data_IF_724286161617
#
_entry.id   IF_724286161617
#
_cell.length_a   1.000
_cell.length_b   1.000
_cell.length_c   1.000
_cell.angle_alpha   90.00
_cell.angle_beta   90.00
_cell.angle_gamma   90.00
#
_symmetry.space_group_name_H-M   'P 1'
#
loop_
_entity.id
_entity.type
_entity.pdbx_description
1 polymer ?
#
# COMPACT_ATOMS: atom_id res chain seq x y z
N UNK A 1 5.13 -39.25 -20.22
CA UNK A 1 6.39 -38.62 -20.19
C UNK A 1 7.16 -38.37 -19.24
N UNK A 2 8.48 -38.34 -18.83
CA UNK A 2 9.60 -38.57 -17.88
C UNK A 2 9.49 -37.07 -17.19
N UNK A 3 9.05 -36.80 -15.51
CA UNK A 3 9.34 -35.75 -15.40
C UNK A 3 10.50 -35.02 -16.03
N UNK A 4 10.27 -33.87 -16.26
CA UNK A 4 11.85 -32.90 -16.88
C UNK A 4 11.89 -31.77 -15.46
N UNK A 5 13.29 -31.89 -15.13
CA UNK A 5 13.89 -30.80 -14.78
C UNK A 5 13.60 -29.25 -14.66
N UNK A 6 13.31 -29.18 -13.14
CA UNK A 6 12.97 -27.30 -13.45
C UNK A 6 14.06 -26.91 -14.32
N UNK A 7 14.07 -26.22 -15.15
CA UNK A 7 14.85 -24.90 -15.63
C UNK A 7 14.28 -23.60 -16.26
N UNK A 8 15.68 -22.30 -15.88
CA UNK A 8 14.76 -21.36 -16.00
C UNK A 8 13.77 -21.13 -17.38
N UNK A 9 13.95 -22.48 -18.95
CA UNK A 9 13.45 -21.86 -19.44
C UNK A 9 11.96 -22.59 -19.79
N UNK A 10 12.08 -23.33 -18.41
CA UNK A 10 10.59 -24.31 -18.39
C UNK A 10 10.03 -23.28 -17.17
N UNK A 11 10.25 -21.87 -16.38
CA UNK A 11 9.67 -21.21 -16.01
C UNK A 11 8.80 -20.71 -16.15
N UNK A 12 7.51 -20.24 -15.43
CA UNK A 12 6.61 -19.33 -16.27
C UNK A 12 6.70 -17.95 -17.09
N UNK A 13 6.33 -18.13 -18.33
CA UNK A 13 6.86 -16.77 -19.19
C UNK A 13 6.70 -15.37 -18.27
N UNK A 14 5.80 -15.23 -17.53
CA UNK A 14 5.21 -14.29 -16.49
C UNK A 14 6.09 -13.92 -15.04
N UNK A 15 6.95 -15.19 -15.13
CA UNK A 15 7.80 -14.40 -13.90
C UNK A 15 9.20 -14.42 -14.49
N UNK A 16 9.48 -14.94 -15.73
CA UNK A 16 10.94 -14.19 -16.59
C UNK A 16 10.87 -12.90 -16.50
N UNK A 17 9.43 -12.59 -17.17
CA UNK A 17 9.37 -10.94 -17.35
C UNK A 17 9.73 -10.10 -16.50
N UNK A 18 9.20 -10.62 -15.16
CA UNK A 18 9.55 -9.53 -13.60
C UNK A 18 11.20 -9.38 -13.88
N UNK A 19 11.87 -10.03 -14.50
CA UNK A 19 13.62 -9.38 -14.72
C UNK A 19 13.68 -8.27 -14.83
N UNK A 20 13.10 -7.36 -15.59
CA UNK A 20 13.17 -6.13 -16.36
C UNK A 20 12.02 -5.12 -15.64
N UNK A 21 11.56 -5.77 -14.69
CA UNK A 21 10.75 -4.41 -13.84
C UNK A 21 11.17 -4.65 -11.78
N UNK A 22 12.22 -5.45 -11.67
CA UNK A 22 12.90 -5.61 -10.59
C UNK A 22 14.68 -4.73 -10.30
N UNK A 23 14.59 -3.17 -11.58
CA UNK A 23 16.02 -2.99 -11.44
C UNK A 23 16.53 -2.92 -9.95
N UNK A 24 15.97 -2.40 -8.99
CA UNK A 24 16.40 -2.11 -7.97
C UNK A 24 17.01 -3.68 -6.77
N UNK A 25 17.18 -4.61 -7.64
CA UNK A 25 17.88 -6.00 -6.94
C UNK A 25 19.17 -6.02 -7.28
N UNK A 26 19.22 -5.51 -8.47
CA UNK A 26 20.97 -5.50 -8.88
C UNK A 26 21.86 -4.85 -8.39
N UNK A 27 21.31 -3.39 -7.97
CA UNK A 27 22.26 -2.69 -7.19
C UNK A 27 22.22 -3.13 -5.55
N UNK A 28 21.07 -3.35 -4.87
CA UNK A 28 20.99 -4.58 -3.57
C UNK A 28 21.94 -5.41 -3.76
N UNK A 29 21.86 -6.28 -4.21
CA UNK A 29 23.03 -7.18 -4.39
C UNK A 29 24.68 -7.05 -4.27
N UNK A 30 24.47 -6.12 -5.65
CA UNK A 30 25.87 -5.45 -5.26
C UNK A 30 26.45 -4.90 -4.07
N UNK A 31 25.56 -3.92 -3.33
CA UNK A 31 25.50 -3.15 -2.35
C UNK A 31 25.93 -4.55 -1.21
N UNK A 32 25.45 -5.20 -1.52
CA UNK A 32 25.67 -6.31 -0.21
C UNK A 32 26.90 -7.17 -0.41
N UNK A 33 27.26 -7.32 -1.47
CA UNK A 33 28.66 -7.75 -1.86
C UNK A 33 29.87 -6.67 -1.25
N UNK A 34 29.82 -5.76 -1.62
CA UNK A 34 30.57 -4.72 -1.15
C UNK A 34 30.58 -4.82 0.16
N UNK A 35 29.21 -5.07 1.03
CA UNK A 35 29.20 -5.00 2.58
C UNK A 35 30.12 -5.72 2.89
N UNK A 36 30.41 -7.04 2.54
CA UNK A 36 31.11 -8.58 2.77
C UNK A 36 32.46 -7.68 2.64
N UNK A 37 32.64 -7.23 1.26
CA UNK A 37 34.25 -6.84 0.94
C UNK A 37 34.77 -5.81 2.41
N UNK A 38 34.03 -4.91 2.60
CA UNK A 38 34.40 -4.45 3.62
C UNK A 38 34.54 -4.95 5.12
N UNK A 39 33.78 -6.08 5.38
CA UNK A 39 33.87 -6.91 6.76
C UNK A 39 35.38 -7.60 6.28
N UNK A 40 35.13 -8.08 5.64
CA UNK A 40 36.47 -8.92 4.61
C UNK A 40 37.83 -8.25 4.84
N UNK A 41 37.92 -7.13 4.22
CA UNK A 41 39.06 -6.57 4.06
C UNK A 41 38.60 -5.40 4.55
N UNK A 42 39.22 -4.70 5.15
CA UNK A 42 38.98 -3.10 6.19
C UNK A 42 39.97 -2.56 4.77
N UNK A 43 39.28 -1.18 4.93
CA UNK A 43 40.29 -0.50 3.60
C UNK A 43 39.89 -0.61 2.15
N UNK A 44 39.36 -1.77 1.88
CA UNK A 44 39.49 -2.29 0.70
C UNK A 44 38.51 -1.30 -0.75
N UNK A 45 37.64 -0.39 0.13
CA UNK A 45 36.78 0.94 -0.24
C UNK A 45 37.16 2.24 0.51
N UNK A 46 36.82 3.01 -0.72
CA UNK A 46 37.09 4.56 0.04
C UNK A 46 36.26 5.13 1.13
N UNK A 47 35.13 4.23 1.79
CA UNK A 47 34.26 3.83 2.84
C UNK A 47 34.25 2.95 3.74
N UNK A 48 33.67 2.94 4.66
CA UNK A 48 33.27 2.36 6.10
C UNK A 48 32.32 1.64 5.97
N UNK A 49 31.21 2.05 5.44
CA UNK A 49 30.12 1.37 5.45
C UNK A 49 29.23 1.78 4.47
N UNK A 50 28.33 0.84 3.94
CA UNK A 50 27.19 1.11 3.11
C UNK A 50 25.72 1.68 3.92
N UNK A 51 25.42 2.60 3.11
CA UNK A 51 24.02 3.45 3.74
C UNK A 51 22.90 3.30 2.95
N UNK A 52 21.68 2.47 2.92
CA UNK A 52 20.85 1.97 2.22
C UNK A 52 19.60 3.04 2.54
N UNK A 53 19.96 3.98 0.98
CA UNK A 53 19.40 4.91 0.36
C UNK A 53 18.19 4.23 -0.16
N UNK A 54 17.92 3.05 -0.74
CA UNK A 54 16.51 3.06 -1.64
C UNK A 54 15.76 1.86 -0.87
N UNK A 55 15.39 2.02 -0.05
CA UNK A 55 14.46 1.32 0.82
C UNK A 55 13.47 2.54 2.11
N UNK A 56 12.34 2.83 1.80
CA UNK A 56 11.55 3.63 2.93
C UNK A 56 11.82 2.42 4.30
N UNK A 57 13.02 2.06 5.24
CA UNK A 57 13.08 1.80 6.46
C UNK A 57 13.22 2.53 7.36
N UNK A 58 12.62 3.15 8.10
CA UNK A 58 12.85 4.02 8.60
C UNK A 58 13.53 3.86 10.49
N UNK A 59 13.15 2.78 11.21
CA UNK A 59 13.89 2.01 12.02
C UNK A 59 14.94 1.14 11.50
N UNK A 60 15.40 1.38 10.84
CA UNK A 60 16.84 0.94 9.97
C UNK A 60 17.26 1.65 10.11
N UNK A 61 17.26 3.17 10.14
CA UNK A 61 17.71 4.47 9.83
C UNK A 61 17.67 5.06 11.05
N UNK A 62 17.36 4.69 12.35
CA UNK A 62 17.26 4.89 13.44
C UNK A 62 16.51 5.53 14.06
N UNK A 63 15.07 5.71 13.34
CA UNK A 63 13.93 6.31 13.86
C UNK A 63 13.42 5.11 15.54
N UNK A 64 13.35 5.89 16.35
CA UNK A 64 12.80 4.78 17.98
C UNK A 64 11.32 4.66 17.58
N UNK A 65 10.97 3.29 17.98
CA UNK A 65 9.59 2.67 17.99
C UNK A 65 8.74 3.72 18.81
N UNK A 66 7.75 3.65 18.54
CA UNK A 66 6.68 4.40 19.28
C UNK A 66 6.30 3.75 20.58
N UNK A 67 6.62 4.13 21.61
CA UNK A 67 6.51 3.21 22.92
C UNK A 67 4.88 2.77 23.19
N UNK A 68 4.16 3.78 23.17
CA UNK A 68 3.03 3.41 23.13
C UNK A 68 1.85 1.82 22.23
N UNK A 69 2.88 1.90 21.53
CA UNK A 69 2.12 0.63 20.78
C UNK A 69 2.79 -0.51 21.31
N UNK A 70 4.47 -0.32 21.75
CA UNK A 70 4.84 -1.14 21.95
C UNK A 70 4.47 -1.98 23.26
N UNK A 71 3.85 -0.86 24.19
CA UNK A 71 3.48 -1.42 25.10
C UNK A 71 2.33 -2.33 25.15
N UNK A 72 1.56 -1.51 24.28
CA UNK A 72 0.20 -2.29 23.83
C UNK A 72 0.39 -3.77 23.40
N UNK A 73 1.24 -3.81 22.21
CA UNK A 73 1.60 -5.14 21.70
C UNK A 73 1.51 -6.44 22.57
N UNK A 74 2.86 -5.73 23.66
CA UNK A 74 3.61 -6.52 24.97
C UNK A 74 2.41 -6.92 25.36
N UNK A 75 1.52 -6.17 25.94
CA UNK A 75 0.47 -6.77 26.77
C UNK A 75 -0.23 -7.82 25.85
N UNK A 76 -0.65 -7.71 24.86
CA UNK A 76 -1.44 -8.34 23.97
C UNK A 76 -0.93 -9.34 23.44
N UNK A 77 -0.21 -9.84 23.66
CA UNK A 77 1.07 -11.07 23.22
C UNK A 77 1.47 -11.78 24.61
N UNK A 78 1.63 -10.81 25.71
CA UNK A 78 1.24 -11.89 26.77
C UNK A 78 0.45 -11.43 27.64
N UNK A 79 -0.82 -11.74 27.74
CA UNK A 79 -1.58 -11.14 28.99
C UNK A 79 -1.60 -11.12 30.08
N UNK A 80 -1.00 -12.49 30.52
CA UNK A 80 -0.71 -12.49 31.84
C UNK A 80 0.00 -11.12 32.63
N UNK A 81 1.09 -10.55 31.99
CA UNK A 81 1.35 -9.55 32.48
C UNK A 81 0.09 -8.55 33.09
N UNK A 82 -1.28 -8.35 32.50
CA UNK A 82 -2.01 -7.41 33.26
C UNK A 82 -2.49 -7.83 34.65
N UNK A 83 -2.38 -8.96 35.00
CA UNK A 83 -2.85 -9.86 36.26
C UNK A 83 -1.49 -9.26 37.27
N UNK A 84 -0.52 -8.70 36.99
CA UNK A 84 0.82 -8.40 37.61
C UNK A 84 1.03 -7.54 38.46
N UNK A 85 1.30 -7.23 40.13
CA UNK A 85 1.63 -6.29 40.74
C UNK A 85 2.46 -5.03 39.82
N UNK A 86 3.30 -5.52 39.36
CA UNK A 86 4.40 -4.92 38.93
C UNK A 86 4.18 -3.38 37.91
N UNK A 87 2.76 -4.32 36.96
CA UNK A 87 2.55 -3.84 35.21
C UNK A 87 2.16 -2.46 35.50
N UNK A 88 1.68 -2.17 37.06
CA UNK A 88 1.47 -0.47 36.81
C UNK A 88 3.28 0.71 36.68
N UNK A 89 3.86 -0.17 37.46
CA UNK A 89 5.26 0.53 37.02
C UNK A 89 5.83 0.23 36.02
N UNK A 90 6.14 -0.56 35.28
CA UNK A 90 6.35 -0.73 34.03
C UNK A 90 5.76 -0.36 32.66
N UNK A 91 4.41 -0.48 32.82
CA UNK A 91 3.63 -0.05 31.58
C UNK A 91 2.84 1.34 31.84
N UNK A 92 2.62 2.43 30.91
CA UNK A 92 1.87 3.04 30.73
C UNK A 92 -0.08 2.85 30.99
N UNK A 93 -0.76 4.07 32.24
CA UNK A 93 -1.79 3.41 32.39
C UNK A 93 -2.94 3.32 31.43
N UNK A 94 -2.63 3.96 30.05
CA UNK A 94 -3.34 4.02 28.88
C UNK A 94 -3.17 2.89 27.85
N UNK A 95 -2.04 2.52 27.82
CA UNK A 95 -1.23 1.44 27.49
C UNK A 95 -2.03 0.19 27.51
N UNK A 96 -2.43 0.06 29.21
CA UNK A 96 -3.24 -1.31 29.88
C UNK A 96 -4.49 -1.28 29.54
N UNK A 97 -5.12 -0.01 30.03
CA UNK A 97 -6.35 -0.02 29.52
C UNK A 97 -6.77 -0.26 28.18
N UNK A 98 -5.88 0.30 26.92
CA UNK A 98 -5.90 0.05 25.50
C UNK A 98 -6.02 -1.17 24.90
N UNK A 99 -4.73 -2.07 25.82
CA UNK A 99 -4.62 -3.64 25.59
C UNK A 99 -5.45 -4.42 26.49
N UNK A 100 -6.23 -3.88 27.38
CA UNK A 100 -7.26 -4.54 27.81
C UNK A 100 -9.04 -4.54 27.19
N UNK A 101 -9.04 -3.49 26.34
CA UNK A 101 -9.80 -3.17 25.38
C UNK A 101 -9.92 -4.07 24.31
N UNK A 102 -8.79 -3.66 23.94
CA UNK A 102 -8.33 -4.27 22.74
C UNK A 102 -8.41 -6.40 22.52
N UNK A 103 -8.16 -6.81 23.82
CA UNK A 103 -8.57 -8.56 24.19
C UNK A 103 -9.68 -8.46 24.41
N UNK A 104 -10.70 -7.66 24.64
CA UNK A 104 -12.14 -7.81 24.66
C UNK A 104 -12.68 -7.90 23.38
N UNK A 105 -12.05 -7.58 22.36
CA UNK A 105 -12.48 -7.69 20.74
C UNK A 105 -12.43 -8.68 20.40
N UNK A 106 -11.58 -9.62 20.56
CA UNK A 106 -11.40 -11.61 20.70
C UNK A 106 -11.99 -12.29 21.20
N UNK A 107 -12.53 -12.78 20.44
CA UNK A 107 -13.31 -14.06 20.52
C UNK A 107 -12.61 -14.93 22.05
N UNK A 108 -13.28 -15.52 23.07
CA UNK A 108 -12.61 -15.62 24.48
C UNK A 108 -11.26 -15.09 24.84
N UNK A 109 -10.86 -13.88 24.18
CA UNK A 109 -9.89 -12.98 24.89
C UNK A 109 -8.18 -14.16 24.21
N UNK A 110 -8.14 -14.89 22.91
CA UNK A 110 -7.23 -15.36 22.51
C UNK A 110 -7.08 -14.55 21.41
N UNK A 111 -5.39 -14.19 20.81
CA UNK A 111 -4.82 -13.57 20.42
C UNK A 111 -4.08 -14.31 19.44
N UNK A 112 -3.67 -15.48 19.96
CA UNK A 112 -3.15 -16.51 18.84
C UNK A 112 -3.85 -17.64 18.16
N UNK A 113 -5.38 -17.08 17.91
CA UNK A 113 -5.99 -18.12 17.21
C UNK A 113 -6.43 -17.39 15.75
N UNK A 114 -6.72 -17.91 14.60
CA UNK A 114 -7.39 -17.68 13.38
C UNK A 114 -8.33 -16.46 13.76
N UNK A 115 -8.41 -15.55 13.06
CA UNK A 115 -9.53 -14.64 13.06
C UNK A 115 -10.24 -14.91 11.74
N UNK A 116 -11.51 -14.27 11.87
CA UNK A 116 -12.45 -13.99 10.53
C UNK A 116 -11.16 -14.04 9.45
N UNK A 117 -11.97 -14.60 7.79
CA UNK A 117 -11.13 -14.21 6.28
C UNK A 117 -10.59 -12.60 6.35
N UNK A 118 -11.47 -11.68 7.22
CA UNK A 118 -11.57 -10.15 6.89
C UNK A 118 -10.41 -9.61 8.07
N UNK A 119 -10.11 -10.66 8.88
CA UNK A 119 -9.73 -10.19 10.26
C UNK A 119 -10.74 -9.95 11.49
N UNK A 120 -10.55 -9.48 12.33
CA UNK A 120 -11.19 -10.04 13.59
C UNK A 120 -12.53 -8.56 13.31
N UNK A 121 -13.55 -9.22 13.83
CA UNK A 121 -14.87 -7.94 13.24
C UNK A 121 -14.91 -6.80 14.45
N UNK A 122 -14.30 -6.91 16.06
CA UNK A 122 -14.60 -5.46 16.65
C UNK A 122 -12.85 -4.59 16.20
N UNK A 123 -11.96 -5.07 15.90
CA UNK A 123 -11.04 -3.91 14.93
C UNK A 123 -11.77 -3.75 13.95
N UNK A 124 -12.16 -4.37 12.82
CA UNK A 124 -12.62 -3.81 11.49
C UNK A 124 -13.36 -2.27 11.99
N UNK A 125 -14.25 -2.93 13.68
CA UNK A 125 -15.29 -1.49 13.86
C UNK A 125 -14.56 -0.67 13.82
N UNK A 126 -13.83 -0.73 15.14
CA UNK A 126 -12.59 0.65 15.75
C UNK A 126 -12.20 1.12 14.13
N UNK A 127 -11.81 0.64 13.44
CA UNK A 127 -11.30 1.08 12.11
C UNK A 127 -12.13 1.96 10.96
N UNK A 128 -12.92 1.32 11.32
CA UNK A 128 -14.59 1.93 10.25
C UNK A 128 -15.13 2.90 10.70
N UNK A 129 -14.96 3.10 12.06
CA UNK A 129 -15.21 4.37 13.02
C UNK A 129 -14.19 5.09 13.12
N UNK A 130 -12.95 5.08 12.99
CA UNK A 130 -11.88 5.94 12.54
C UNK A 130 -11.60 6.51 11.15
N UNK A 131 -12.22 5.63 10.37
CA UNK A 131 -12.61 6.32 8.76
C UNK A 131 -13.66 7.13 8.82
N UNK A 132 -14.68 6.96 9.44
CA UNK A 132 -16.00 7.76 9.72
C UNK A 132 -15.36 9.00 10.18
N UNK A 133 -14.37 9.18 11.33
CA UNK A 133 -14.40 10.40 12.09
C UNK A 133 -13.46 11.21 11.23
N UNK A 134 -12.65 10.42 10.43
CA UNK A 134 -11.25 11.57 9.62
C UNK A 134 -11.91 12.01 8.55
N UNK A 135 -12.91 10.67 7.49
CA UNK A 135 -13.89 11.62 6.79
C UNK A 135 -15.17 12.20 6.57
N UNK A 136 -15.93 11.88 7.55
CA UNK A 136 -17.03 12.61 8.12
C UNK A 136 -18.58 11.73 7.23
N UNK A 137 -18.33 10.68 6.90
CA UNK A 137 -18.99 9.88 6.58
C UNK A 137 -18.92 8.90 6.56
N UNK A 138 -19.64 7.91 6.95
CA UNK A 138 -20.30 6.38 7.35
C UNK A 138 -19.12 5.34 6.63
N UNK A 139 -18.50 4.69 7.72
CA UNK A 139 -17.99 3.39 6.67
C UNK A 139 -18.16 2.15 7.57
N UNK A 140 -18.94 1.37 6.96
CA UNK A 140 -18.84 -0.19 7.30
C UNK A 140 -17.75 -0.93 6.88
N UNK A 141 -17.94 -1.87 8.30
CA UNK A 141 -16.85 -3.00 8.81
C UNK A 141 -16.89 -3.66 7.96
N UNK A 142 -17.94 -4.29 7.21
CA UNK A 142 -17.80 -5.12 6.07
C UNK A 142 -17.10 -5.20 4.91
N UNK A 143 -16.65 -3.78 4.50
CA UNK A 143 -16.14 -2.79 3.58
C UNK A 143 -14.79 -3.47 4.29
N UNK A 144 -14.05 -3.77 5.32
CA UNK A 144 -12.74 -4.13 5.66
C UNK A 144 -11.91 -5.11 5.59
N UNK A 145 -10.88 -5.03 4.67
CA UNK A 145 -10.30 -6.72 5.02
C UNK A 145 -8.58 -6.18 5.66
N UNK A 146 -8.36 -6.78 6.78
CA UNK A 146 -7.36 -6.51 7.43
C UNK A 146 -6.36 -8.01 6.55
N UNK A 147 -4.93 -7.25 5.93
CA UNK A 147 -3.81 -8.03 5.52
C UNK A 147 -2.30 -7.44 6.04
N UNK A 148 -1.95 -8.47 5.51
CA UNK A 148 -0.05 -8.56 6.05
C UNK A 148 0.65 -7.93 4.93
N UNK A 149 0.07 -5.92 5.56
CA UNK A 149 0.64 -5.12 4.43
C UNK A 149 -0.48 -5.04 3.40
N UNK A 150 0.39 -3.85 2.52
CA UNK A 150 -0.40 -3.36 1.39
C UNK A 150 -0.49 -4.19 0.02
N UNK A 151 0.79 -5.29 -0.10
CA UNK A 151 1.29 -5.95 -1.19
C UNK A 151 0.29 -7.13 -1.41
N UNK A 152 -0.51 -7.19 -0.23
CA UNK A 152 -1.12 -9.24 -0.61
C UNK A 152 -2.43 -8.13 -1.29
N UNK A 153 -3.56 -7.02 -0.86
CA UNK A 153 -4.13 -6.93 -1.23
C UNK A 153 -3.98 -6.03 -2.61
N UNK A 154 -2.69 -4.94 -3.21
CA UNK A 154 -2.83 -5.11 -4.52
C UNK A 154 -2.58 -6.55 -5.37
N UNK A 155 -2.20 -7.05 -5.03
CA UNK A 155 -2.27 -8.42 -5.53
C UNK A 155 -3.34 -9.27 -5.96
N UNK A 156 -3.88 -9.66 -4.88
CA UNK A 156 -5.12 -10.02 -5.37
C UNK A 156 -6.31 -8.96 -5.97
N UNK A 157 -6.01 -7.57 -6.06
CA UNK A 157 -6.75 -7.20 -7.07
C UNK A 157 -6.11 -6.98 -8.56
N UNK A 158 -5.10 -6.98 -8.98
CA UNK A 158 -4.61 -7.19 -9.98
C UNK A 158 -5.14 -8.44 -10.34
N UNK A 159 -5.55 -9.66 -9.51
CA UNK A 159 -5.84 -11.09 -9.95
C UNK A 159 -7.18 -11.19 -10.19
N UNK A 160 -8.14 -9.98 -9.27
CA UNK A 160 -9.54 -9.91 -9.80
C UNK A 160 -10.13 -9.21 -11.12
N UNK A 161 -9.46 -8.47 -11.23
CA UNK A 161 -9.45 -7.46 -12.22
C UNK A 161 -9.34 -7.62 -13.86
N UNK A 162 -7.83 -8.33 -13.66
CA UNK A 162 -7.18 -9.09 -14.74
C UNK A 162 -7.70 -10.53 -15.60
N UNK A 163 -8.10 -10.71 -16.45
CA UNK A 163 -8.35 -11.81 -16.90
C UNK A 163 -7.60 -12.32 -17.74
N UNK A 164 -7.03 -12.13 -18.46
CA UNK A 164 -6.11 -12.27 -19.91
C UNK A 164 -5.49 -10.75 -19.73
N UNK A 165 -4.26 -11.31 -21.20
CA UNK A 165 -3.12 -10.03 -21.25
C UNK A 165 -4.09 -8.90 -22.21
N UNK A 166 -5.18 -8.90 -22.48
CA UNK A 166 -6.12 -7.89 -22.92
C UNK A 166 -6.68 -7.29 -22.00
N UNK A 167 -6.71 -7.18 -20.81
CA UNK A 167 -7.19 -6.57 -19.99
C UNK A 167 -6.21 -5.67 -19.69
N UNK A 168 -6.05 -4.67 -19.36
CA UNK A 168 -4.98 -3.10 -19.00
C UNK A 168 -5.40 -2.30 -17.35
N UNK A 169 -4.11 -1.98 -16.41
CA UNK A 169 -4.71 -1.35 -15.53
C UNK A 169 -3.93 0.24 -16.19
N UNK A 170 -4.18 1.55 -15.74
CA UNK A 170 -3.70 2.90 -16.35
C UNK A 170 -2.86 2.79 -14.18
N UNK A 171 -1.40 3.08 -15.16
CA UNK A 171 -0.60 3.08 -13.73
C UNK A 171 0.24 4.20 -13.85
N UNK A 172 0.55 5.30 -12.29
CA UNK A 172 1.63 6.63 -13.02
C UNK A 172 2.64 6.29 -13.15
N UNK A 173 3.60 7.23 -14.19
CA UNK A 173 5.17 7.56 -14.77
C UNK A 173 5.30 8.96 -13.42
N UNK A 174 6.40 8.39 -12.85
CA UNK A 174 6.70 7.31 -12.39
C UNK A 174 5.88 6.95 -11.25
N UNK A 175 5.85 5.33 -10.78
CA UNK A 175 5.33 4.69 -9.65
C UNK A 175 6.39 3.61 -9.16
N UNK A 176 5.64 3.42 -7.87
CA UNK A 176 6.28 2.35 -7.36
C UNK A 176 6.53 0.84 -7.89
N UNK A 177 7.07 0.34 -7.80
CA UNK A 177 7.36 -1.37 -8.61
C UNK A 177 6.36 -2.43 -8.53
N UNK A 178 6.13 -2.62 -7.29
CA UNK A 178 5.08 -2.99 -6.61
C UNK A 178 4.17 -3.09 -8.17
N UNK A 179 3.29 -2.27 -8.30
CA UNK A 179 2.62 -1.76 -9.39
C UNK A 179 2.61 -2.88 -10.43
N UNK A 180 3.93 -2.30 -11.08
CA UNK A 180 3.87 -2.68 -12.59
C UNK A 180 4.56 -4.16 -12.36
N UNK A 181 4.96 -4.81 -11.11
CA UNK A 181 5.56 -5.97 -11.73
C UNK A 181 4.29 -7.17 -10.99
N UNK A 182 3.43 -6.59 -10.04
CA UNK A 182 1.86 -7.46 -10.00
C UNK A 182 1.35 -7.22 -11.79
N UNK A 183 1.06 -5.79 -12.45
CA UNK A 183 0.37 -6.18 -13.84
C UNK A 183 1.12 -7.10 -14.87
N UNK A 184 2.52 -7.27 -14.54
CA UNK A 184 3.00 -8.17 -15.31
C UNK A 184 3.16 -9.36 -14.76
N UNK A 185 3.30 -9.60 -13.44
CA UNK A 185 2.90 -11.76 -13.14
C UNK A 185 1.57 -11.93 -13.25
N UNK A 186 0.51 -11.12 -13.58
CA UNK A 186 -0.59 -11.19 -14.08
C UNK A 186 -1.09 -12.14 -15.49
N UNK A 187 -0.28 -10.65 -16.30
CA UNK A 187 0.16 -10.43 -17.94
C UNK A 187 -0.56 -10.19 -18.68
N UNK A 188 -1.13 -8.70 -18.06
CA UNK A 188 -1.77 -7.62 -18.54
C UNK A 188 -0.76 -6.57 -19.10
N UNK A 189 -1.67 -5.86 -19.73
CA UNK A 189 -0.95 -4.59 -20.50
C UNK A 189 -0.99 -3.44 -19.31
N UNK A 190 0.27 -2.86 -18.83
CA UNK A 190 0.36 -1.95 -18.42
C UNK A 190 0.07 -0.42 -19.12
N UNK A 191 -0.61 0.13 -18.65
CA UNK A 191 -1.07 1.45 -19.45
C UNK A 191 -0.30 2.92 -18.70
N UNK A 192 0.32 3.48 -19.47
CA UNK A 192 0.99 4.66 -18.78
C UNK A 192 0.43 5.68 -18.66
N UNK A 193 0.15 6.55 -17.56
CA UNK A 193 0.00 7.71 -17.43
C UNK A 193 0.69 8.54 -16.59
N UNK A 194 1.49 9.69 -17.19
CA UNK A 194 2.60 10.59 -17.33
C UNK A 194 1.83 12.04 -16.07
N UNK A 195 3.42 11.79 -15.04
CA UNK A 195 2.55 12.71 -14.03
C UNK A 195 3.28 13.76 -14.60
N UNK A 196 2.62 15.13 -14.33
CA UNK A 196 3.13 16.48 -14.93
C UNK A 196 4.74 16.93 -13.78
N UNK A 197 5.63 16.58 -14.16
CA UNK A 197 7.17 17.18 -13.26
C UNK A 197 6.93 19.24 -12.89
N UNK A 198 6.71 19.26 -14.27
CA UNK A 198 6.62 20.88 -14.30
C UNK A 198 5.25 21.80 -13.39
N UNK A 199 4.35 21.01 -13.27
CA UNK A 199 3.34 21.22 -12.32
C UNK A 199 3.52 20.31 -10.80
N UNK A 200 4.57 20.13 -10.40
CA UNK A 200 4.64 19.23 -8.86
C UNK A 200 3.24 17.57 -9.17
N UNK A 201 4.00 17.40 -10.27
CA UNK A 201 3.13 15.84 -10.54
C UNK A 201 2.20 15.91 -10.23
N UNK A 202 1.17 16.92 -10.75
CA UNK A 202 0.00 16.55 -10.94
C UNK A 202 -0.18 15.90 -11.97
N UNK A 203 -1.24 15.55 -11.42
CA UNK A 203 -2.72 14.39 -13.14
C UNK A 203 -3.02 15.21 -13.60
N UNK A 204 -2.44 14.94 -15.43
CA UNK A 204 -3.38 15.98 -16.01
C UNK A 204 -4.02 15.43 -16.77
N UNK A 205 -5.37 16.11 -16.65
CA UNK A 205 -6.92 14.83 -17.37
C UNK A 205 -7.19 14.57 -18.66
N UNK A 206 -6.34 15.21 -19.45
CA UNK A 206 -5.97 15.57 -20.84
C UNK A 206 -5.67 14.30 -21.80
N UNK A 207 -4.29 14.35 -20.84
CA UNK A 207 -2.96 13.47 -20.74
C UNK A 207 -3.73 11.86 -20.59
N UNK A 208 -4.22 11.77 -19.18
CA UNK A 208 -5.15 10.72 -18.57
C UNK A 208 -5.89 9.91 -19.94
N UNK A 209 -6.87 10.61 -20.34
CA UNK A 209 -7.93 10.17 -21.60
C UNK A 209 -7.03 9.88 -22.86
N UNK A 210 -6.23 10.59 -22.87
CA UNK A 210 -5.29 10.18 -24.03
C UNK A 210 -4.72 8.61 -24.04
N UNK A 211 -4.05 8.63 -22.82
CA UNK A 211 -3.81 7.12 -23.02
C UNK A 211 -4.48 6.17 -22.55
N UNK A 212 -5.63 6.35 -22.34
CA UNK A 212 -6.97 5.24 -22.06
C UNK A 212 -7.14 5.31 -23.44
N UNK A 213 -6.96 6.11 -24.43
CA UNK A 213 -7.97 5.89 -25.53
C UNK A 213 -7.63 5.58 -26.36
N UNK A 214 -5.82 5.00 -26.38
CA UNK A 214 -4.79 4.94 -27.27
C UNK A 214 -4.85 3.69 -26.80
N UNK A 215 -5.17 3.11 -25.68
CA UNK A 215 -4.88 1.63 -24.63
C UNK A 215 -5.74 1.32 -25.98
N UNK A 216 -7.20 1.78 -25.79
CA UNK A 216 -8.16 1.11 -26.07
C UNK A 216 -8.29 0.80 -27.65
N UNK A 217 -7.98 1.85 -28.32
CA UNK A 217 -7.78 1.71 -29.35
C UNK A 217 -6.66 0.73 -30.10
N UNK A 218 -6.08 0.44 -29.76
CA UNK A 218 -5.12 -0.87 -29.34
C UNK A 218 -5.76 -2.43 -29.05
N UNK A 219 -7.12 -2.27 -28.43
CA UNK A 219 -7.73 -3.36 -28.23
C UNK A 219 -7.69 -3.88 -26.54
N UNK A 220 -6.87 -2.54 -25.80
CA UNK A 220 -6.94 -3.07 -24.72
C UNK A 220 -7.84 -2.92 -23.87
N UNK A 221 -8.84 -3.47 -23.25
CA UNK A 221 -9.79 -3.35 -22.03
C UNK A 221 -9.36 -2.64 -20.55
N UNK A 222 -8.95 -1.58 -20.55
CA UNK A 222 -8.76 -0.77 -19.77
C UNK A 222 -9.85 -1.44 -18.36
N UNK A 223 -9.46 -1.62 -17.12
CA UNK A 223 -9.80 -2.36 -16.01
C UNK A 223 -9.94 -1.43 -15.18
N UNK A 224 -8.89 -0.52 -14.40
CA UNK A 224 -9.05 0.26 -13.58
C UNK A 224 -7.69 1.47 -13.80
N UNK A 225 -7.86 2.72 -12.91
CA UNK A 225 -6.85 3.39 -13.04
C UNK A 225 -6.18 3.60 -11.23
N UNK A 226 -4.83 3.52 -11.30
CA UNK A 226 -4.07 3.60 -10.32
C UNK A 226 -3.86 5.08 -9.92
N UNK A 227 -3.71 5.14 -8.40
CA UNK A 227 -3.59 6.44 -8.09
C UNK A 227 -2.79 6.57 -6.69
N UNK A 228 -1.49 6.46 -6.88
CA UNK A 228 -1.06 6.61 -5.23
C UNK A 228 -0.91 8.11 -5.08
N UNK A 229 -1.38 8.46 -3.85
CA UNK A 229 -1.21 9.79 -2.78
C UNK A 229 -1.43 9.60 -1.31
N UNK A 230 -0.29 10.48 -0.83
CA UNK A 230 0.70 11.13 -1.44
C UNK A 230 1.70 9.51 -2.27
N UNK A 231 2.34 10.94 -3.35
CA UNK A 231 3.24 9.71 -4.38
C UNK A 231 4.29 9.36 -3.92
N UNK A 232 4.74 8.27 -4.30
CA UNK A 232 5.63 7.44 -4.31
C UNK A 232 6.13 7.12 -5.54
N UNK A 233 7.64 7.78 -6.25
CA UNK A 233 8.37 8.47 -5.83
C UNK A 233 8.87 9.64 -5.54
N UNK A 234 7.56 10.61 -6.24
CA UNK A 234 7.14 11.98 -6.28
C UNK A 234 7.38 12.96 -5.25
N UNK A 235 6.40 12.22 -3.78
CA UNK A 235 5.91 12.63 -2.83
C UNK A 235 5.02 13.78 -2.87
N UNK A 236 4.26 13.66 -4.19
CA UNK A 236 3.62 14.88 -4.32
C UNK A 236 1.82 14.67 -3.80
N UNK A 237 1.60 15.65 -3.38
CA UNK A 237 0.19 15.22 -2.60
C UNK A 237 -0.91 15.96 -3.48
N UNK A 238 -1.93 15.69 -4.16
CA UNK A 238 -3.25 15.94 -5.22
C UNK A 238 -3.40 16.61 -4.12
N UNK A 239 -4.36 17.61 -5.06
CA UNK A 239 -5.36 18.62 -4.29
C UNK A 239 -6.50 18.42 -4.42
N UNK A 240 -7.48 18.54 -4.23
CA UNK A 240 -9.00 18.30 -4.08
C UNK A 240 -9.39 18.43 -5.65
N UNK A 241 -9.04 19.65 -6.44
CA UNK A 241 -10.26 19.76 -7.32
C UNK A 241 -9.44 18.58 -8.16
N UNK A 242 -8.01 18.06 -8.77
CA UNK A 242 -7.68 17.04 -9.35
C UNK A 242 -8.44 15.85 -8.72
N UNK A 243 -8.51 15.62 -7.56
CA UNK A 243 -9.15 14.51 -7.42
C UNK A 243 -10.13 14.40 -7.34
N UNK A 244 -11.33 15.14 -7.45
CA UNK A 244 -12.95 15.41 -8.01
C UNK A 244 -12.95 14.56 -9.52
N UNK A 245 -12.06 14.99 -10.30
CA UNK A 245 -11.65 15.17 -11.61
C UNK A 245 -11.22 13.73 -11.71
N UNK A 246 -10.71 13.31 -11.29
CA UNK A 246 -10.23 11.61 -11.59
C UNK A 246 -11.14 11.07 -10.92
N UNK A 247 -12.06 11.18 -9.69
CA UNK A 247 -13.45 10.36 -9.66
C UNK A 247 -14.30 10.75 -10.43
N UNK A 248 -14.69 11.58 -11.01
CA UNK A 248 -15.32 12.18 -12.37
C UNK A 248 -15.00 10.93 -13.58
N UNK A 249 -14.06 11.26 -13.98
CA UNK A 249 -13.33 10.48 -15.31
C UNK A 249 -13.78 8.85 -14.52
N UNK A 250 -13.15 8.52 -13.24
CA UNK A 250 -13.37 6.83 -13.15
C UNK A 250 -14.89 6.70 -13.78
N UNK A 251 -15.42 7.48 -13.00
CA UNK A 251 -17.46 7.19 -13.23
C UNK A 251 -17.91 7.16 -14.73
N UNK A 252 -17.48 8.01 -15.33
CA UNK A 252 -17.91 8.65 -16.88
C UNK A 252 -16.62 6.80 -17.92
N UNK A 253 -15.72 6.97 -17.58
CA UNK A 253 -14.99 5.37 -17.86
C UNK A 253 -15.66 4.18 -17.50
N UNK A 254 -15.93 4.19 -16.37
CA UNK A 254 -16.11 2.97 -15.25
C UNK A 254 -15.46 2.04 -15.29
N UNK A 255 -14.40 2.65 -14.67
CA UNK A 255 -12.93 2.29 -14.47
C UNK A 255 -13.00 2.36 -12.69
N UNK A 256 -12.28 0.80 -12.34
CA UNK A 256 -11.81 0.89 -11.04
C UNK A 256 -10.81 1.63 -10.60
N UNK A 257 -10.71 2.80 -9.57
CA UNK A 257 -9.71 3.50 -9.31
C UNK A 257 -9.26 2.83 -7.94
N UNK A 258 -8.16 2.59 -8.12
CA UNK A 258 -7.13 1.63 -7.05
C UNK A 258 -6.74 3.18 -6.40
N UNK A 259 -7.06 3.12 -4.94
CA UNK A 259 -6.09 4.47 -4.23
C UNK A 259 -5.51 3.70 -3.12
N UNK A 260 -4.32 4.18 -3.87
CA UNK A 260 -3.02 4.08 -2.52
C UNK A 260 -2.60 5.28 -2.22
N UNK A 261 -2.97 5.02 -0.13
CA UNK A 261 -3.05 5.93 0.53
C UNK A 261 -2.09 5.99 1.54
N UNK A 262 -1.23 4.62 1.50
CA UNK A 262 -0.18 4.43 2.55
C UNK A 262 0.49 5.77 3.09
N UNK A 263 0.50 6.70 2.24
CA UNK A 263 1.37 8.01 2.96
C UNK A 263 0.42 9.16 3.39
N UNK A 264 -0.14 8.66 3.76
CA UNK A 264 -1.57 9.31 4.10
C UNK A 264 -0.92 11.02 5.63
N UNK A 265 -0.62 10.37 6.34
CA UNK A 265 0.05 11.11 7.49
C UNK A 265 1.28 11.87 7.35
N UNK A 266 1.65 11.55 5.69
CA UNK A 266 3.77 12.39 6.09
C UNK A 266 3.14 13.31 5.13
N UNK A 267 2.61 14.00 5.68
CA UNK A 267 2.42 15.63 4.83
C UNK A 267 3.18 16.71 5.49
N UNK A 268 4.14 17.08 4.84
CA UNK A 268 5.47 18.17 5.28
C UNK A 268 5.00 19.53 4.70
N UNK A 269 4.08 19.68 3.64
CA UNK A 269 3.75 20.75 3.19
C UNK A 269 2.50 21.16 4.49
N UNK A 270 2.97 22.36 4.26
CA UNK A 270 1.58 23.16 5.77
C UNK A 270 0.65 23.49 4.91
N UNK A 271 0.06 23.85 3.63
CA UNK A 271 -0.99 24.55 2.73
C UNK A 271 -1.71 23.42 2.31
N UNK A 272 -1.45 21.94 2.20
CA UNK A 272 -1.44 20.41 2.13
C UNK A 272 -2.03 20.60 3.06
N UNK A 273 -3.39 19.46 3.02
CA UNK A 273 -3.68 18.50 3.90
C UNK A 273 -4.29 16.98 2.87
N UNK A 274 -3.93 15.85 3.42
CA UNK A 274 -4.44 14.52 2.86
C UNK A 274 -5.99 14.64 2.71
N UNK A 275 -6.52 14.57 1.48
CA UNK A 275 -8.33 14.21 1.36
C UNK A 275 -8.07 12.69 1.06
N UNK A 276 -8.77 11.88 1.29
CA UNK A 276 -9.09 10.49 0.58
C UNK A 276 -9.98 10.37 -0.60
N UNK A 277 -9.85 9.53 -1.16
CA UNK A 277 -10.41 9.26 -2.55
C UNK A 277 -11.98 8.61 -2.00
N UNK A 278 -12.19 7.94 -0.61
CA UNK A 278 -13.50 7.85 0.13
C UNK A 278 -14.62 8.74 0.43
N UNK A 279 -13.99 10.06 0.50
CA UNK A 279 -14.42 11.53 1.29
C UNK A 279 -14.27 12.04 0.37
N UNK A 280 -13.56 12.51 -1.00
CA UNK A 280 -14.29 12.85 -1.99
C UNK A 280 -15.06 12.38 -2.76
N UNK A 281 -15.36 10.93 -2.93
CA UNK A 281 -16.78 10.58 -3.82
C UNK A 281 -17.94 10.90 -2.94
N UNK A 282 -17.62 10.71 -2.04
CA UNK A 282 -19.22 10.52 -1.06
C UNK A 282 -19.58 11.98 -0.91
N UNK A 283 -18.35 13.26 -1.07
CA UNK A 283 -19.05 14.67 -1.02
C UNK A 283 -19.45 15.25 -2.37
N UNK A 284 -19.55 13.90 -2.98
CA UNK A 284 -19.69 14.41 -4.44
C UNK A 284 -20.63 13.41 -5.15
N UNK A 285 -21.71 12.91 -3.83
CA UNK A 285 -22.68 11.80 -3.49
C UNK A 285 -22.56 11.15 -4.18
N UNK A 286 -21.93 10.38 -4.00
CA UNK A 286 -21.56 8.75 -4.52
C UNK A 286 -22.19 8.17 -3.49
N UNK A 287 -22.84 7.11 -4.01
CA UNK A 287 -23.73 6.14 -3.26
C UNK A 287 -22.81 4.63 -3.03
N UNK A 288 -23.11 3.68 -2.13
CA UNK A 288 -22.27 2.39 -2.22
C UNK A 288 -22.48 1.34 -3.38
N UNK A 289 -23.37 1.66 -4.62
CA UNK A 289 -24.21 1.16 -5.35
C UNK A 289 -23.44 1.71 -6.80
N UNK A 290 -22.71 3.37 -6.26
CA UNK A 290 -21.68 3.74 -7.53
C UNK A 290 -20.41 3.38 -7.15
N UNK A 291 -20.54 2.83 -5.90
CA UNK A 291 -18.62 2.38 -5.55
C UNK A 291 -18.39 1.01 -5.69
N UNK A 292 -18.70 0.45 -7.01
CA UNK A 292 -17.89 -0.59 -7.69
C UNK A 292 -16.66 0.49 -8.04
N UNK A 293 -16.45 1.00 -7.85
CA UNK A 293 -14.79 1.70 -8.51
C UNK A 293 -14.23 2.81 -7.50
N UNK A 294 -14.18 2.50 -6.01
CA UNK A 294 -13.05 2.45 -5.51
C UNK A 294 -12.26 1.59 -4.10
N UNK A 295 -11.22 1.38 -4.47
CA UNK A 295 -10.67 0.54 -3.81
C UNK A 295 -9.32 1.00 -3.14
N UNK A 296 -9.45 1.30 -1.85
CA UNK A 296 -8.91 1.97 -1.17
C UNK A 296 -7.59 1.28 -0.50
N UNK A 297 -6.68 1.16 -0.65
CA UNK A 297 -5.40 0.47 -0.14
C UNK A 297 -4.87 1.23 0.85
N UNK A 298 -5.19 0.96 2.04
CA UNK A 298 -4.50 1.65 3.45
C UNK A 298 -3.29 1.01 4.45
N UNK A 299 -2.47 1.32 4.51
CA UNK A 299 -1.39 1.06 5.22
C UNK A 299 -1.05 2.55 5.81
N UNK A 300 -0.65 2.30 6.93
CA UNK A 300 -0.50 2.86 7.79
C UNK A 300 1.29 3.14 8.33
N UNK A 301 1.88 3.30 7.96
CA UNK A 301 3.38 3.34 8.51
C UNK A 301 2.96 4.66 9.34
N UNK A 302 3.36 4.08 10.61
CA UNK A 302 2.88 5.09 11.70
C UNK A 302 4.60 5.54 11.64
N UNK A 303 4.74 6.33 11.64
CA UNK A 303 6.16 7.29 10.85
C UNK A 303 5.89 8.13 12.30
N UNK A 304 5.57 8.40 13.44
CA UNK A 304 6.15 8.96 14.40
C UNK A 304 6.89 8.23 15.81
#
# INVERSE_FOLDING_TARGET
MAPCALTVDSLNPKVLALADHLGNAAIARRAQCIQNEIETKPGSHPFDEIIYCNLSNPQSMGQQPNTFFREVLALCDYPHLLERSETNSLFSSDAIAKARKILDLFPWRTTGGYSHCQGTEGLRDVIAAGITSRDGFHCNAEDIFLTDGSAPPIRMMMHLLIRNEKDGILCPIPSHSLYTSSVVLQGATLVPYYLDESRGWGVRMSDLKQQLDGARSKGVNVRGLLVINPGNPTGHVLVEANQREIVEFCRKESLVLLADEVYQENIYIADRKFKSFKKIARSMKFDEGDIFSILLFRFQWVLW
#
